data_IF_178360922749
#
_entry.id   IF_178360922749
#
_cell.length_a   1.000
_cell.length_b   1.000
_cell.length_c   1.000
_cell.angle_alpha   90.00
_cell.angle_beta   90.00
_cell.angle_gamma   90.00
#
_symmetry.space_group_name_H-M   'P 1'
#
loop_
_entity.id
_entity.type
_entity.pdbx_description
1 polymer ?
#
# COMPACT_ATOMS: atom_id res chain seq x y z
N UNK A 1 23.35 2.07 78.51
CA UNK A 1 23.38 0.55 77.25
C UNK A 1 21.66 0.50 76.91
N UNK A 2 21.67 -0.22 75.32
CA UNK A 2 20.51 -0.09 74.49
C UNK A 2 20.36 0.84 73.69
N UNK A 3 20.75 0.87 72.50
CA UNK A 3 20.57 -0.10 71.21
C UNK A 3 18.86 -0.61 70.87
N UNK A 4 18.37 0.07 69.92
CA UNK A 4 17.40 -0.23 69.66
C UNK A 4 16.92 0.69 68.16
N UNK A 5 17.87 0.32 67.28
CA UNK A 5 17.49 0.14 65.60
C UNK A 5 16.62 0.24 65.13
N UNK A 6 15.44 0.70 64.59
CA UNK A 6 14.66 0.70 63.60
C UNK A 6 14.33 1.50 62.61
N UNK A 7 15.24 1.44 61.89
CA UNK A 7 15.32 1.70 60.22
C UNK A 7 14.61 0.41 59.56
N UNK A 8 12.89 0.66 59.00
CA UNK A 8 12.44 0.23 58.16
C UNK A 8 11.79 1.29 57.72
N UNK A 9 11.57 2.01 56.47
CA UNK A 9 10.76 2.45 55.63
C UNK A 9 11.01 2.09 54.69
N UNK A 10 11.33 1.21 54.27
CA UNK A 10 12.09 0.69 52.83
C UNK A 10 10.42 0.50 51.98
N UNK A 11 10.48 2.00 51.60
CA UNK A 11 9.48 2.20 50.52
C UNK A 11 8.93 1.16 49.26
N UNK A 12 7.35 0.80 49.61
CA UNK A 12 6.50 0.39 48.78
C UNK A 12 6.15 0.07 47.48
N UNK A 13 6.56 1.71 46.75
CA UNK A 13 6.21 2.26 45.59
C UNK A 13 6.80 2.25 44.77
N UNK A 14 8.01 1.56 44.07
CA UNK A 14 8.04 1.57 42.72
C UNK A 14 7.73 0.38 41.94
N UNK A 15 7.03 -0.85 42.66
CA UNK A 15 6.24 -1.61 41.47
C UNK A 15 5.13 -1.33 40.78
N UNK A 16 4.49 -0.11 41.34
CA UNK A 16 3.52 0.63 40.33
C UNK A 16 3.83 1.44 39.33
N UNK A 17 4.66 2.14 39.02
CA UNK A 17 5.25 3.03 38.33
C UNK A 17 5.57 2.00 37.01
N UNK A 18 6.72 0.72 36.97
CA UNK A 18 6.94 -0.28 35.88
C UNK A 18 5.73 -0.56 35.20
N UNK A 19 4.59 -0.64 36.13
CA UNK A 19 3.24 -1.51 35.28
C UNK A 19 2.46 -0.69 34.79
N UNK A 20 2.33 0.89 34.87
CA UNK A 20 1.87 1.88 34.55
C UNK A 20 2.73 2.19 33.40
N UNK A 21 4.12 2.37 33.13
CA UNK A 21 4.59 2.91 32.00
C UNK A 21 4.41 1.60 30.72
N UNK A 22 4.01 0.19 31.51
CA UNK A 22 4.32 -0.96 30.28
C UNK A 22 2.61 -0.34 29.67
N UNK A 23 1.54 -0.31 30.64
CA UNK A 23 0.54 -0.21 30.41
C UNK A 23 0.15 0.86 29.45
N UNK A 24 0.78 2.12 29.38
CA UNK A 24 0.70 3.32 29.09
C UNK A 24 1.74 2.73 27.44
N UNK A 25 2.56 2.56 27.59
CA UNK A 25 3.46 2.43 25.98
C UNK A 25 2.53 1.28 25.07
N UNK A 26 1.85 0.38 26.06
CA UNK A 26 0.78 -1.15 25.37
C UNK A 26 -0.16 -0.05 24.63
N UNK A 27 -1.03 0.89 25.21
CA UNK A 27 -2.01 1.60 25.04
C UNK A 27 -1.40 2.68 24.23
N UNK A 28 -0.27 3.27 23.84
CA UNK A 28 0.17 4.44 22.98
C UNK A 28 0.14 3.33 21.55
N UNK A 29 0.95 2.43 21.46
CA UNK A 29 1.33 1.43 20.93
C UNK A 29 -0.51 0.69 19.83
N UNK A 30 -1.29 0.54 20.93
CA UNK A 30 -2.56 0.38 20.57
C UNK A 30 -3.15 1.50 20.09
N UNK A 31 -3.02 3.27 20.10
CA UNK A 31 -3.45 4.03 19.77
C UNK A 31 -2.85 4.12 18.57
N UNK A 32 -1.81 3.72 18.29
CA UNK A 32 -1.16 3.87 16.81
C UNK A 32 -1.52 3.24 15.76
N UNK A 33 -1.86 2.03 16.45
CA UNK A 33 -2.26 0.79 15.36
C UNK A 33 -3.83 1.39 14.99
N UNK A 34 -4.39 1.90 15.59
CA UNK A 34 -5.75 2.77 15.18
C UNK A 34 -5.88 3.81 14.77
N UNK A 35 -4.65 4.33 14.44
CA UNK A 35 -4.97 5.91 13.65
C UNK A 35 -5.19 5.63 12.47
N UNK A 36 -5.95 6.05 11.94
CA UNK A 36 -6.75 6.37 9.85
C UNK A 36 -6.13 7.24 9.70
N UNK A 37 -5.25 7.04 8.36
CA UNK A 37 -5.33 7.26 7.44
C UNK A 37 -5.69 7.16 6.13
N UNK A 38 -5.51 8.56 5.15
CA UNK A 38 -5.28 8.11 4.00
C UNK A 38 -4.40 7.93 3.12
N UNK A 39 -4.10 7.37 2.20
CA UNK A 39 -3.05 6.73 1.18
C UNK A 39 -2.92 8.27 -0.05
N UNK A 40 -1.76 8.70 -0.41
CA UNK A 40 -1.75 9.13 -1.27
C UNK A 40 -0.39 8.63 -2.10
N UNK A 41 -0.57 9.49 -3.34
CA UNK A 41 0.76 9.33 -4.30
C UNK A 41 1.19 10.16 -5.14
N UNK A 42 2.28 10.63 -5.47
CA UNK A 42 2.36 11.94 -5.71
C UNK A 42 2.95 10.98 -7.68
N UNK A 43 2.79 11.32 -8.74
CA UNK A 43 2.41 10.71 -9.94
C UNK A 43 2.22 11.54 -11.41
N UNK A 44 2.93 11.57 -11.86
CA UNK A 44 3.06 12.79 -13.15
C UNK A 44 2.41 11.53 -14.41
N UNK A 45 1.38 11.24 -14.32
CA UNK A 45 0.63 10.40 -15.62
C UNK A 45 0.04 11.50 -16.57
N UNK A 46 0.60 12.30 -16.71
CA UNK A 46 -0.37 13.29 -18.05
C UNK A 46 0.95 14.36 -17.94
N UNK A 47 0.44 15.54 -18.91
CA UNK A 47 1.85 16.21 -19.26
C UNK A 47 2.03 17.39 -18.57
N UNK A 48 0.51 17.60 -17.52
CA UNK A 48 0.81 19.24 -16.52
C UNK A 48 1.46 18.46 -15.38
N UNK A 49 2.49 17.74 -15.08
CA UNK A 49 3.23 17.57 -14.49
C UNK A 49 2.65 16.15 -13.20
N UNK A 50 4.12 16.39 -12.48
CA UNK A 50 3.47 15.57 -10.72
C UNK A 50 2.60 16.31 -10.20
N UNK A 51 0.96 15.26 -9.87
CA UNK A 51 0.24 15.79 -8.61
C UNK A 51 0.21 15.01 -7.28
N UNK A 52 -0.23 15.42 -6.45
CA UNK A 52 -0.79 14.65 -5.55
C UNK A 52 -2.05 13.92 -5.99
N UNK A 53 -2.31 12.55 -5.30
CA UNK A 53 -3.79 11.98 -5.87
C UNK A 53 -3.90 10.91 -4.76
N UNK A 54 -5.36 11.08 -4.43
CA UNK A 54 -5.62 10.03 -3.22
C UNK A 54 -5.59 8.66 -3.87
N UNK A 55 -5.46 7.54 -3.00
CA UNK A 55 -5.49 6.26 -3.53
C UNK A 55 -7.56 5.50 -3.02
N UNK A 56 -8.18 4.84 -3.79
CA UNK A 56 -9.87 4.73 -3.49
C UNK A 56 -9.65 2.68 -4.26
N UNK A 57 -10.61 2.50 -3.53
CA UNK A 57 -10.66 1.48 -3.26
C UNK A 57 -12.06 1.08 -4.37
N UNK A 58 -12.07 0.50 -5.40
CA UNK A 58 -13.21 0.04 -6.27
C UNK A 58 -12.81 -1.76 -7.16
N UNK A 59 -13.85 -2.14 -6.65
CA UNK A 59 -13.75 -3.85 -7.77
C UNK A 59 -12.86 -4.37 -6.95
N UNK A 60 -12.76 -4.59 -5.91
CA UNK A 60 -11.77 -5.69 -5.56
C UNK A 60 -10.02 -4.74 -5.73
N UNK A 61 -10.01 -3.82 -6.55
CA UNK A 61 -8.28 -3.54 -6.77
C UNK A 61 -8.25 -2.04 -5.95
N UNK A 62 -7.00 -1.56 -5.36
CA UNK A 62 -6.80 -0.43 -5.48
C UNK A 62 -6.41 0.44 -6.59
N UNK A 63 -6.85 1.85 -6.45
CA UNK A 63 -6.92 2.70 -7.37
C UNK A 63 -6.09 4.00 -7.22
N UNK A 64 -5.34 4.98 -8.19
CA UNK A 64 -5.25 6.19 -8.21
C UNK A 64 -6.50 7.20 -9.09
N UNK A 65 -6.98 8.14 -8.30
CA UNK A 65 -8.08 8.87 -8.15
C UNK A 65 -7.25 9.91 -8.50
N UNK A 66 -6.77 9.57 -10.39
CA UNK A 66 -6.08 10.78 -10.67
C UNK A 66 -7.23 11.98 -11.73
N UNK A 67 -7.26 13.09 -11.48
CA UNK A 67 -7.70 14.23 -12.25
C UNK A 67 -7.98 13.78 -13.39
N UNK A 68 -7.33 14.13 -14.08
CA UNK A 68 -7.19 13.55 -15.53
C UNK A 68 -7.88 12.14 -15.81
N UNK A 69 -8.05 10.99 -15.05
CA UNK A 69 -8.55 9.62 -15.40
C UNK A 69 -9.43 9.06 -14.08
N UNK A 70 -10.44 9.96 -13.46
CA UNK A 70 -11.39 10.00 -11.85
C UNK A 70 -11.55 8.69 -11.80
N UNK A 71 -11.58 8.49 -10.57
CA UNK A 71 -12.25 6.80 -10.48
C UNK A 71 -13.19 6.89 -9.10
N UNK A 72 -14.11 6.84 -9.57
CA UNK A 72 -15.48 7.06 -8.38
C UNK A 72 -15.30 5.67 -7.67
N UNK A 73 -14.94 5.51 -6.38
CA UNK A 73 -14.50 4.72 -5.49
C UNK A 73 -14.49 5.27 -3.75
N UNK A 74 -14.26 4.55 -3.18
CA UNK A 74 -14.40 4.62 -1.72
C UNK A 74 -12.83 5.25 -1.50
N UNK A 75 -12.75 6.27 -1.32
CA UNK A 75 -11.49 6.81 -0.26
C UNK A 75 -11.13 6.14 0.63
N UNK A 76 -9.76 5.48 0.46
CA UNK A 76 -8.66 4.51 1.13
C UNK A 76 -8.77 5.27 2.57
N UNK A 77 -9.27 4.38 3.64
CA UNK A 77 -8.93 4.73 4.62
C UNK A 77 -8.61 3.97 5.69
N UNK A 78 -7.35 3.68 5.42
CA UNK A 78 -6.53 2.36 6.31
C UNK A 78 -5.98 2.72 7.46
N UNK A 79 -6.13 1.77 8.32
CA UNK A 79 -5.31 1.42 9.72
C UNK A 79 -5.13 -0.04 9.63
N UNK A 80 -4.28 -0.15 11.06
CA UNK A 80 -3.79 -1.63 11.08
C UNK A 80 -4.41 -2.38 11.89
N UNK A 81 -4.29 -3.79 11.77
CA UNK A 81 -4.75 -4.95 12.65
C UNK A 81 -3.66 -5.95 12.42
N UNK A 82 -3.43 -6.51 13.66
CA UNK A 82 -3.17 -8.47 13.68
C UNK A 82 -3.66 -9.06 13.00
N UNK A 83 -3.32 -9.63 11.78
CA UNK A 83 -3.68 -10.68 10.75
C UNK A 83 -3.60 -11.83 11.40
N UNK A 84 -5.01 -12.39 11.26
CA UNK A 84 -5.23 -13.97 12.16
C UNK A 84 -4.55 -14.88 10.90
N UNK A 85 -3.27 -14.97 11.37
CA UNK A 85 -2.32 -16.01 10.53
C UNK A 85 -1.43 -16.94 11.90
N UNK A 86 -0.68 -18.06 11.74
CA UNK A 86 0.09 -17.85 12.97
C UNK A 86 1.43 -16.99 12.78
N UNK A 87 1.98 -16.06 12.26
CA UNK A 87 3.20 -15.35 12.26
C UNK A 87 2.64 -14.23 13.15
N UNK A 88 0.92 -14.17 12.82
CA UNK A 88 0.56 -12.82 13.75
C UNK A 88 1.23 -11.22 13.33
N UNK A 89 1.41 -11.55 11.96
CA UNK A 89 2.54 -9.78 11.37
C UNK A 89 1.50 -8.59 11.26
N UNK A 90 1.85 -7.54 10.98
CA UNK A 90 1.20 -6.68 11.20
C UNK A 90 0.03 -6.38 9.32
N UNK A 91 -1.23 -6.89 9.96
CA UNK A 91 -2.01 -6.72 8.21
C UNK A 91 -2.72 -4.89 7.93
N UNK A 92 -3.05 -4.55 6.82
CA UNK A 92 -3.64 -3.56 6.67
C UNK A 92 -4.93 -3.30 6.35
N UNK A 93 -5.80 -2.90 6.87
CA UNK A 93 -7.16 -3.24 6.45
C UNK A 93 -7.95 -1.79 5.96
N UNK A 94 -8.43 -1.26 5.25
CA UNK A 94 -9.51 0.16 4.80
C UNK A 94 -11.45 0.00 5.47
N UNK A 95 -11.52 1.07 5.33
CA UNK A 95 -13.28 0.97 5.11
C UNK A 95 -13.28 0.88 3.61
N UNK A 96 -14.63 0.48 3.22
CA UNK A 96 -14.93 0.16 1.51
C UNK A 96 -16.20 0.86 1.73
N UNK A 97 -16.77 1.26 2.52
CA UNK A 97 -18.20 2.02 2.96
C UNK A 97 -18.44 2.46 4.02
N UNK A 98 -18.91 4.22 4.05
CA UNK A 98 -19.06 5.21 5.19
C UNK A 98 -20.31 4.21 5.90
N UNK A 99 -20.88 4.17 6.17
CA UNK A 99 -22.50 3.34 6.53
C UNK A 99 -23.01 2.29 6.07
N UNK A 100 -23.38 1.26 6.44
CA UNK A 100 -21.81 0.94 7.37
C UNK A 100 -21.09 1.05 7.34
N UNK A 101 -20.09 1.04 8.33
CA UNK A 101 -18.67 0.75 7.96
C UNK A 101 -18.22 -0.45 7.75
N UNK A 102 -17.89 -0.82 6.52
CA UNK A 102 -17.54 -2.16 6.11
C UNK A 102 -15.97 -1.88 6.16
N UNK A 103 -15.27 -2.80 6.33
CA UNK A 103 -13.86 -3.66 6.56
C UNK A 103 -13.56 -4.30 5.52
N UNK A 104 -11.97 -4.08 4.62
CA UNK A 104 -11.50 -4.87 4.04
C UNK A 104 -10.04 -4.88 4.29
N UNK A 105 -9.52 -6.45 4.49
CA UNK A 105 -7.93 -6.09 4.54
C UNK A 105 -7.41 -5.89 2.87
N UNK A 106 -6.28 -5.30 2.71
CA UNK A 106 -5.65 -5.03 1.93
C UNK A 106 -4.39 -6.29 1.36
N UNK A 107 -4.15 -6.55 0.34
CA UNK A 107 -3.10 -7.55 0.37
C UNK A 107 -3.23 -7.52 -1.42
N UNK A 108 -1.85 -8.06 -1.83
CA UNK A 108 -1.30 -8.03 -3.13
C UNK A 108 -1.53 -9.39 -3.21
N UNK A 109 -2.79 -9.56 -4.55
CA UNK A 109 -2.83 -10.65 -5.49
C UNK A 109 -1.45 -11.57 -5.84
N UNK A 110 -1.67 -12.64 -5.89
CA UNK A 110 -0.26 -13.48 -6.30
C UNK A 110 -0.20 -13.52 -7.93
N UNK A 111 -1.39 -13.68 -8.39
CA UNK A 111 -1.35 -13.89 -10.14
C UNK A 111 -1.33 -12.36 -11.08
N UNK A 112 -1.54 -11.54 -10.30
CA UNK A 112 -2.24 -10.34 -10.74
C UNK A 112 -1.11 -9.46 -10.48
N UNK A 113 -0.39 -9.77 -8.90
CA UNK A 113 0.65 -8.59 -8.64
C UNK A 113 -0.14 -7.17 -8.20
N UNK A 114 -1.38 -7.01 -8.09
CA UNK A 114 -2.26 -6.17 -8.13
C UNK A 114 -2.82 -5.62 -6.53
N UNK A 115 -2.95 -4.67 -6.26
CA UNK A 115 -3.25 -4.10 -4.45
C UNK A 115 -4.52 -4.79 -4.74
N UNK A 116 -4.95 -5.67 -4.30
CA UNK A 116 -6.71 -5.93 -3.70
C UNK A 116 -7.21 -5.54 -2.28
N UNK A 117 -8.35 -5.28 -2.19
CA UNK A 117 -9.23 -5.44 -1.39
C UNK A 117 -10.10 -6.62 -1.10
N UNK A 118 -10.31 -7.07 -0.02
CA UNK A 118 -10.93 -8.29 0.13
C UNK A 118 -11.54 -8.59 1.86
N UNK A 119 -12.46 -9.36 2.31
CA UNK A 119 -12.75 -10.24 2.86
C UNK A 119 -11.84 -11.02 3.75
N UNK A 120 -11.52 -11.89 5.05
CA UNK A 120 -10.45 -12.67 5.08
C UNK A 120 -10.44 -13.87 4.09
N UNK A 121 -11.99 -14.26 3.93
CA UNK A 121 -11.77 -15.61 2.66
C UNK A 121 -11.16 -15.39 1.32
N UNK A 122 -10.77 -14.14 0.80
CA UNK A 122 -10.10 -13.58 -0.34
C UNK A 122 -8.82 -13.24 -0.42
N UNK A 123 -8.28 -13.31 1.35
CA UNK A 123 -6.83 -13.40 1.45
C UNK A 123 -5.96 -14.89 1.30
N UNK A 124 -6.92 -15.81 1.11
CA UNK A 124 -6.42 -17.35 1.37
C UNK A 124 -5.94 -17.68 -0.13
N UNK A 125 -4.77 -18.32 0.10
CA UNK A 125 -4.36 -18.91 -1.61
C UNK A 125 -3.00 -18.47 -1.83
N UNK A 126 -2.00 -17.79 -0.85
CA UNK A 126 -0.54 -17.42 -1.18
C UNK A 126 -0.49 -15.98 -1.81
N UNK A 127 -1.72 -15.42 -1.48
CA UNK A 127 -1.45 -13.53 -1.80
C UNK A 127 -0.46 -13.08 -0.75
N UNK A 128 0.27 -12.14 -1.04
CA UNK A 128 1.29 -10.87 0.21
C UNK A 128 0.37 -10.24 0.76
N UNK A 129 0.20 -10.65 2.13
CA UNK A 129 -0.78 -9.85 2.69
C UNK A 129 -0.40 -9.03 3.79
N UNK A 130 1.25 -9.03 3.73
CA UNK A 130 2.17 -8.58 4.76
C UNK A 130 3.50 -8.96 5.02
N UNK A 131 3.98 -8.50 5.96
CA UNK A 131 3.93 -7.19 6.56
C UNK A 131 4.04 -6.03 6.20
N UNK A 132 3.19 -5.24 6.31
CA UNK A 132 2.89 -4.14 6.05
C UNK A 132 3.33 -3.01 6.86
N UNK A 133 4.13 -2.28 6.71
CA UNK A 133 5.00 -1.27 7.64
C UNK A 133 5.17 0.34 6.86
N UNK A 134 5.79 1.30 7.75
CA UNK A 134 6.88 2.21 7.33
C UNK A 134 8.14 2.47 6.75
N UNK A 135 8.19 3.16 6.01
CA UNK A 135 9.70 3.23 5.87
C UNK A 135 10.57 4.00 7.49
N UNK A 136 11.47 4.16 7.80
CA UNK A 136 11.88 4.61 9.65
C UNK A 136 11.72 5.28 9.49
N UNK A 137 11.41 6.72 8.52
CA UNK A 137 11.23 8.51 8.43
C UNK A 137 9.76 8.30 8.43
N UNK A 138 8.88 7.13 8.45
CA UNK A 138 7.61 7.09 8.35
C UNK A 138 6.90 8.01 6.93
N UNK A 139 7.32 8.21 5.79
CA UNK A 139 7.11 8.52 4.48
C UNK A 139 6.56 7.80 3.57
N UNK A 140 7.17 6.48 3.66
CA UNK A 140 6.86 5.54 2.57
C UNK A 140 6.04 4.50 2.97
N UNK A 141 4.64 3.93 2.42
CA UNK A 141 4.28 2.89 3.11
C UNK A 141 5.24 1.48 1.97
N UNK A 142 5.60 0.62 3.32
CA UNK A 142 6.17 -0.99 2.64
C UNK A 142 5.37 -1.86 2.62
N UNK A 143 5.88 -2.89 1.43
CA UNK A 143 5.28 -4.63 1.62
C UNK A 143 6.38 -4.99 2.36
N UNK A 144 6.55 -6.18 2.76
CA UNK A 144 7.17 -7.31 3.04
C UNK A 144 9.02 -6.22 4.00
N UNK A 145 8.91 -5.02 3.87
CA UNK A 145 10.23 -4.11 4.14
C UNK A 145 10.66 -3.00 2.80
N UNK A 146 10.13 -3.37 1.86
CA UNK A 146 10.21 -2.12 0.23
C UNK A 146 9.12 -1.48 -0.05
N UNK A 147 9.52 -0.52 0.11
CA UNK A 147 8.58 0.72 -0.59
C UNK A 147 8.69 0.64 -2.20
N UNK A 148 9.92 0.30 -2.79
CA UNK A 148 10.36 0.79 -4.37
C UNK A 148 9.98 -0.12 -5.29
N UNK A 149 9.25 -1.22 -4.79
CA UNK A 149 8.32 -2.08 -5.47
C UNK A 149 6.97 -1.35 -6.17
N UNK A 150 6.54 -0.96 -5.38
CA UNK A 150 4.94 -0.35 -5.91
C UNK A 150 5.22 0.06 -7.30
N UNK A 151 4.37 -0.17 -8.27
CA UNK A 151 3.96 0.47 -9.48
C UNK A 151 2.32 0.81 -9.67
N UNK A 152 2.15 2.34 -10.26
CA UNK A 152 0.91 2.05 -11.16
C UNK A 152 1.00 1.52 -12.62
N UNK A 153 -0.23 0.97 -12.43
CA UNK A 153 -0.19 0.27 -14.21
C UNK A 153 -1.44 0.95 -14.17
N UNK A 154 -1.20 1.55 -15.81
CA UNK A 154 -2.19 2.01 -16.68
C UNK A 154 -3.44 0.15 -17.42
N UNK A 155 -4.91 0.54 -16.67
CA UNK A 155 -5.85 -0.46 -17.02
C UNK A 155 -6.53 -0.35 -18.59
N UNK A 156 -6.97 -1.19 -18.81
CA UNK A 156 -7.86 -1.18 -20.51
C UNK A 156 -8.48 0.18 -20.12
N UNK A 157 -9.56 0.34 -19.25
CA UNK A 157 -10.28 1.71 -18.97
C UNK A 157 -9.51 2.88 -18.89
N UNK A 158 -8.39 3.22 -19.36
CA UNK A 158 -6.97 4.29 -19.11
C UNK A 158 -7.37 4.72 -17.44
N UNK A 159 -6.97 4.14 -16.51
CA UNK A 159 -7.37 4.15 -15.25
C UNK A 159 -6.03 3.58 -14.75
N UNK A 160 -5.41 3.83 -13.39
CA UNK A 160 -4.35 3.95 -13.18
C UNK A 160 -4.76 2.85 -11.31
N UNK A 161 -3.90 1.04 -11.90
CA UNK A 161 -4.50 0.62 -10.52
C UNK A 161 -2.79 0.63 -9.60
N UNK A 162 -2.47 0.15 -8.42
CA UNK A 162 -1.94 0.29 -7.66
C UNK A 162 -1.59 -1.41 -7.81
N UNK A 163 -0.14 -1.97 -7.70
CA UNK A 163 0.91 -3.50 -8.04
C UNK A 163 1.48 -2.95 -7.62
N UNK A 164 2.24 -4.19 -7.09
CA UNK A 164 3.35 -4.37 -6.29
C UNK A 164 4.44 -5.04 -6.91
N UNK A 165 5.16 -5.03 -7.86
CA UNK A 165 6.29 -5.42 -8.66
C UNK A 165 7.27 -6.03 -8.31
N UNK A 166 7.40 -7.28 -7.39
CA UNK A 166 8.66 -7.44 -7.15
C UNK A 166 9.59 -8.29 -8.04
N UNK A 167 9.16 -9.26 -8.96
CA UNK A 167 9.79 -9.71 -9.72
C UNK A 167 10.07 -9.22 -10.77
N UNK A 168 9.48 -7.98 -11.42
CA UNK A 168 10.00 -7.37 -12.53
C UNK A 168 8.92 -7.33 -13.50
N UNK A 169 7.83 -8.38 -13.28
CA UNK A 169 6.45 -8.25 -14.36
C UNK A 169 6.53 -7.09 -15.35
N UNK A 170 6.43 -5.99 -14.47
CA UNK A 170 6.19 -5.11 -15.76
C UNK A 170 7.09 -4.63 -16.01
N UNK A 171 8.12 -4.10 -14.98
CA UNK A 171 9.15 -3.21 -14.65
C UNK A 171 10.60 -3.61 -15.61
N UNK A 172 10.66 -5.10 -16.05
CA UNK A 172 11.71 -5.68 -16.82
C UNK A 172 12.04 -5.10 -18.16
N UNK A 173 11.57 -4.39 -18.80
CA UNK A 173 11.94 -3.32 -19.88
C UNK A 173 12.57 -2.13 -19.39
N UNK A 174 13.36 -1.68 -18.41
CA UNK A 174 14.07 -0.71 -18.40
C UNK A 174 15.48 -1.07 -18.77
N UNK A 175 16.08 -2.10 -19.41
CA UNK A 175 17.17 -2.51 -20.28
C UNK A 175 16.77 -2.93 -21.72
N UNK A 176 17.47 -1.91 -22.53
CA UNK A 176 17.42 -2.14 -24.18
C UNK A 176 15.81 -1.74 -25.45
N UNK A 177 15.85 -0.69 -25.54
CA UNK A 177 15.27 0.12 -26.68
C UNK A 177 16.48 -0.31 -27.58
N UNK A 178 15.92 -1.38 -28.70
CA UNK A 178 16.30 -1.41 -29.84
C UNK A 178 15.02 -1.16 -30.50
N UNK A 179 14.61 0.02 -31.01
CA UNK A 179 14.01 0.51 -32.24
C UNK A 179 14.26 -0.16 -33.41
N UNK A 180 13.38 -1.10 -33.69
CA UNK A 180 12.79 -2.03 -34.94
C UNK A 180 11.77 -1.04 -35.24
N UNK A 181 12.44 -0.04 -35.69
CA UNK A 181 11.29 0.54 -37.50
C UNK A 181 11.40 -0.41 -38.78
N UNK A 182 10.45 -1.27 -38.55
CA UNK A 182 10.41 -2.31 -40.57
C UNK A 182 9.32 -1.71 -41.28
N UNK A 183 10.36 -0.55 -41.83
CA UNK A 183 10.07 0.21 -43.21
C UNK A 183 9.11 -0.98 -44.20
N UNK A 184 7.93 -1.10 -44.06
CA UNK A 184 7.63 -1.80 -45.95
C UNK A 184 6.54 -1.34 -46.39
N UNK A 185 7.68 -1.35 -47.74
CA UNK A 185 7.28 -1.34 -49.36
C UNK A 185 6.16 -1.60 -48.87
N UNK A 186 5.33 -1.70 -50.15
CA UNK A 186 3.56 -2.16 -50.44
C UNK A 186 4.14 -2.24 -52.02
N UNK A 187 4.38 -3.39 -52.63
CA UNK A 187 4.05 -3.67 -54.09
C UNK A 187 2.88 -4.61 -54.43
N UNK A 188 1.50 -3.95 -54.96
CA UNK A 188 0.63 -5.35 -55.52
C UNK A 188 0.63 -6.19 -55.68
N UNK A 189 -0.08 -7.23 -55.41
CA UNK A 189 -1.35 -7.92 -56.34
C UNK A 189 -2.14 -9.16 -55.89
N UNK A 190 -3.30 -9.52 -56.45
CA UNK A 190 -4.32 -10.02 -56.13
C UNK A 190 -4.65 -11.65 -55.41
N UNK A 191 -5.73 -11.66 -54.22
CA UNK A 191 -6.77 -12.20 -54.63
C UNK A 191 -6.48 -14.07 -54.43
N UNK A 192 -6.34 -14.67 -53.37
CA UNK A 192 -6.76 -16.26 -54.05
C UNK A 192 -7.13 -17.19 -52.45
N UNK A 193 -7.92 -16.77 -51.17
CA UNK A 193 -8.42 -17.80 -50.59
C UNK A 193 -7.93 -18.44 -50.03
N UNK A 194 -8.18 -18.22 -48.16
CA UNK A 194 -8.70 -19.54 -47.15
C UNK A 194 -6.77 -19.56 -46.27
N UNK A 195 -6.83 -19.48 -45.55
CA UNK A 195 -5.90 -19.63 -44.37
C UNK A 195 -6.51 -19.33 -43.13
N UNK A 196 -6.02 -20.46 -41.97
CA UNK A 196 -6.09 -19.44 -40.56
C UNK A 196 -5.66 -18.75 -40.04
N UNK A 197 -6.10 -17.38 -39.77
CA UNK A 197 -5.44 -16.73 -38.52
C UNK A 197 -5.41 -16.92 -37.57
N UNK A 198 -4.62 -17.83 -37.41
CA UNK A 198 -4.35 -17.62 -35.51
C UNK A 198 -3.18 -16.80 -35.67
N UNK A 199 -3.90 -15.42 -35.21
CA UNK A 199 -4.20 -13.90 -35.26
C UNK A 199 -2.95 -13.91 -33.39
N UNK A 200 -2.02 -14.58 -33.37
CA UNK A 200 -0.81 -14.46 -32.25
C UNK A 200 -1.10 -12.55 -32.11
N UNK A 201 -1.64 -11.60 -32.00
CA UNK A 201 -1.18 -10.52 -31.48
C UNK A 201 -0.32 -10.00 -29.99
N UNK A 202 0.56 -9.98 -30.28
CA UNK A 202 1.60 -9.84 -29.35
C UNK A 202 0.19 -8.68 -28.44
N UNK A 203 0.34 -9.27 -27.15
CA UNK A 203 -0.62 -8.57 -26.53
C UNK A 203 0.31 -7.43 -25.92
N UNK A 204 0.25 -5.93 -26.16
CA UNK A 204 1.25 -4.49 -25.62
C UNK A 204 0.98 -4.94 -24.86
N UNK A 205 2.28 -4.51 -23.75
CA UNK A 205 2.29 -4.57 -22.20
C UNK A 205 1.55 -3.39 -22.03
N UNK A 206 1.17 -3.60 -20.39
CA UNK A 206 0.00 -2.55 -20.06
C UNK A 206 1.87 -1.17 -19.67
N UNK A 207 0.93 0.44 -19.45
CA UNK A 207 2.09 1.61 -19.56
C UNK A 207 1.87 1.23 -18.14
N UNK A 208 3.20 1.11 -16.95
CA UNK A 208 3.53 1.25 -15.67
C UNK A 208 4.25 2.63 -15.44
N UNK A 209 4.50 3.06 -14.73
CA UNK A 209 5.37 3.77 -13.44
C UNK A 209 5.53 3.81 -12.21
N UNK A 210 6.60 3.54 -11.42
CA UNK A 210 7.27 3.77 -10.09
C UNK A 210 6.13 4.37 -9.40
N UNK A 211 6.01 4.13 -7.95
CA UNK A 211 5.16 5.06 -7.24
C UNK A 211 5.93 5.16 -5.61
N UNK A 212 6.11 5.93 -4.92
CA UNK A 212 5.86 5.78 -3.77
C UNK A 212 4.82 5.90 -3.20
N UNK A 213 3.84 5.34 -1.91
CA UNK A 213 3.25 5.44 -1.34
C UNK A 213 2.92 6.37 -0.04
N UNK A 214 2.41 7.18 0.19
CA UNK A 214 2.22 8.18 1.17
C UNK A 214 1.55 8.00 2.44
N UNK A 215 1.26 8.04 3.47
CA UNK A 215 0.35 8.29 4.37
C UNK A 215 -0.11 10.25 4.61
N UNK A 216 -1.63 10.55 4.43
CA UNK A 216 -1.92 11.55 4.56
C UNK A 216 -2.64 11.40 6.11
N UNK A 217 -2.65 11.98 7.62
CA UNK A 217 -3.34 11.74 8.65
C UNK A 217 -5.01 12.23 8.26
N UNK A 218 -6.01 12.16 8.75
CA UNK A 218 -7.03 12.49 8.53
C UNK A 218 -7.01 13.67 9.84
N UNK A 219 -7.77 15.03 8.71
CA UNK A 219 -7.75 16.10 9.55
C UNK A 219 -8.16 16.20 11.09
N UNK A 220 -7.18 16.28 11.90
CA UNK A 220 -7.67 16.13 13.58
C UNK A 220 -7.33 15.21 13.97
N UNK A 221 -6.25 14.26 13.41
CA UNK A 221 -5.76 13.61 13.75
C UNK A 221 -4.03 14.08 13.75
N UNK A 222 -3.52 15.34 14.00
CA UNK A 222 -2.15 15.38 14.40
C UNK A 222 -1.26 14.65 15.01
N UNK A 223 0.07 13.99 14.09
CA UNK A 223 0.69 13.48 14.99
C UNK A 223 0.99 14.20 15.64
N UNK A 224 0.82 13.91 16.68
CA UNK A 224 1.72 14.66 18.07
C UNK A 224 3.08 14.45 18.57
N UNK A 225 4.15 14.10 18.10
CA UNK A 225 5.36 13.89 17.88
C UNK A 225 6.32 14.93 17.08
N UNK A 226 6.05 16.10 17.34
CA UNK A 226 7.28 17.27 17.04
C UNK A 226 7.00 18.08 17.86
N UNK A 227 7.52 18.22 19.15
CA UNK A 227 8.00 18.63 20.19
C UNK A 227 8.60 18.08 21.56
N UNK A 228 9.79 17.71 21.65
CA UNK A 228 10.58 16.95 22.38
C UNK A 228 11.95 16.40 22.61
N UNK A 229 13.12 17.15 21.99
CA UNK A 229 14.36 17.21 22.02
C UNK A 229 14.57 18.91 21.33
N UNK A 230 14.72 20.01 22.71
CA UNK A 230 15.41 20.91 22.48
C UNK A 230 14.40 21.58 23.83
N UNK A 231 15.28 22.10 24.99
CA UNK A 231 14.93 22.15 25.78
C UNK A 231 15.25 21.56 27.23
#
# INVERSE_FOLDING_TARGET
>A
MVIGLLVIAGIPTTIGVCEALSAQKKANAAAKEKAKFYLTVTVALDDDGPVECFCVLKDGKLWIDHPAAPVPGHKFMGYYFTYPSEDQHLGMVSTISDDPPMLNWIFVDKDTLMVRHGGRMDTLGGHTIGPWYWTNDERWLTLKGDAAHFVAVEMENKKWAIAWDRDGHFSADLGTEEDESEEGETDEEENGSQDKEDGGGRKKRPRWVPVLLQRKPQLGMESRYVKGANG
#
